data_IF_912563273348
#
_entry.id   IF_912563273348
#
_cell.length_a   1.000
_cell.length_b   1.000
_cell.length_c   1.000
_cell.angle_alpha   90.00
_cell.angle_beta   90.00
_cell.angle_gamma   90.00
#
_symmetry.space_group_name_H-M   'P 1'
#
loop_
_entity.id
_entity.type
_entity.pdbx_description
1 polymer ?
#
# COMPACT_ATOMS: atom_id res chain seq x y z
N UNK A 1 -0.73 -20.07 -48.74
CA UNK A 1 0.47 -19.93 -47.63
C UNK A 1 0.21 -18.60 -46.71
N UNK A 2 0.71 -18.84 -45.53
CA UNK A 2 0.14 -17.80 -44.60
C UNK A 2 1.49 -16.89 -44.54
N UNK A 3 0.50 -15.77 -45.05
CA UNK A 3 1.91 -14.66 -45.01
C UNK A 3 1.94 -13.84 -43.51
N UNK A 4 3.00 -13.66 -42.87
CA UNK A 4 3.24 -13.40 -40.85
C UNK A 4 3.96 -11.96 -41.00
N UNK A 5 3.59 -10.89 -40.79
CA UNK A 5 3.77 -10.00 -40.55
C UNK A 5 4.74 -9.91 -39.65
N UNK A 6 5.85 -9.66 -39.62
CA UNK A 6 7.03 -9.86 -38.77
C UNK A 6 7.83 -8.74 -37.82
N UNK A 7 7.27 -7.43 -38.77
CA UNK A 7 7.19 -6.25 -38.23
C UNK A 7 6.67 -5.81 -36.55
N UNK A 8 5.69 -6.37 -36.74
CA UNK A 8 4.49 -6.31 -35.38
C UNK A 8 3.88 -4.91 -35.66
N UNK A 9 2.99 -4.48 -34.45
CA UNK A 9 1.92 -3.46 -34.14
C UNK A 9 2.42 -2.94 -32.71
N UNK A 10 3.06 -1.18 -32.89
CA UNK A 10 3.58 -0.91 -32.12
C UNK A 10 2.34 -0.33 -31.55
N UNK A 11 2.10 -0.38 -30.02
CA UNK A 11 1.16 0.95 -29.20
C UNK A 11 1.50 1.34 -28.15
N UNK A 12 1.83 2.77 -28.69
CA UNK A 12 2.14 3.61 -27.41
C UNK A 12 0.78 4.07 -26.46
N UNK A 13 1.17 3.60 -25.21
CA UNK A 13 0.11 4.17 -24.62
C UNK A 13 0.43 5.35 -23.69
N UNK A 14 -0.56 6.21 -24.00
CA UNK A 14 -0.20 7.83 -22.79
C UNK A 14 -0.18 7.81 -21.52
N UNK A 15 0.56 8.38 -20.60
CA UNK A 15 0.65 8.35 -19.57
C UNK A 15 -0.59 8.94 -18.40
N UNK A 16 -1.66 9.38 -19.19
CA UNK A 16 -2.80 9.63 -18.70
C UNK A 16 -3.87 8.74 -18.82
N UNK A 17 -3.44 7.53 -19.74
CA UNK A 17 -4.19 7.11 -20.11
C UNK A 17 -5.56 6.31 -18.90
N UNK A 18 -6.43 6.37 -19.06
CA UNK A 18 -7.46 5.81 -18.10
C UNK A 18 -7.82 4.25 -17.97
N UNK A 19 -8.13 3.39 -17.13
CA UNK A 19 -8.17 2.25 -17.41
C UNK A 19 -9.52 1.99 -18.02
N UNK A 20 -9.62 0.75 -18.60
CA UNK A 20 -10.97 0.19 -20.01
C UNK A 20 -10.24 -0.18 -20.54
N UNK A 21 -11.20 -0.67 -22.01
CA UNK A 21 -11.17 -1.25 -23.15
C UNK A 21 -10.66 -0.51 -24.24
N UNK A 22 -9.45 -0.54 -24.95
CA UNK A 22 -9.16 0.29 -26.50
C UNK A 22 -9.14 -0.67 -27.76
N UNK A 23 -10.50 -0.17 -28.50
CA UNK A 23 -10.96 -1.57 -29.37
C UNK A 23 -9.76 -0.50 -30.65
N UNK A 24 -8.90 -1.67 -31.08
CA UNK A 24 -7.81 -1.27 -32.70
C UNK A 24 -8.45 -2.23 -33.57
N UNK A 25 -8.83 -0.84 -34.61
CA UNK A 25 -9.07 -1.96 -35.79
C UNK A 25 -7.99 -2.05 -37.05
N UNK A 26 -7.62 -2.95 -37.20
CA UNK A 26 -6.94 -3.96 -37.94
C UNK A 26 -7.55 -3.99 -39.64
N UNK A 27 -6.96 -3.15 -40.77
CA UNK A 27 -7.41 -3.30 -41.84
C UNK A 27 -6.66 -3.88 -43.19
N UNK A 28 -6.92 -4.69 -43.33
CA UNK A 28 -5.80 -5.63 -44.64
C UNK A 28 -6.44 -5.76 -45.57
N UNK A 29 -5.83 -5.21 -46.60
CA UNK A 29 -6.18 -5.25 -48.18
C UNK A 29 -4.97 -5.83 -48.85
N UNK A 30 -5.10 -6.41 -50.38
CA UNK A 30 -4.75 -7.01 -51.30
C UNK A 30 -5.27 -5.97 -52.27
N UNK A 31 -4.09 -6.13 -53.76
CA UNK A 31 -4.46 -5.55 -54.87
C UNK A 31 -6.11 -6.25 -54.98
N UNK A 32 -6.14 -7.44 -55.03
CA UNK A 32 -6.96 -8.21 -56.09
C UNK A 32 -8.11 -8.92 -54.98
N UNK A 33 -8.25 -8.74 -53.59
CA UNK A 33 -9.25 -9.11 -52.91
C UNK A 33 -9.12 -8.37 -51.46
N UNK A 34 -10.38 -7.99 -50.85
CA UNK A 34 -10.72 -7.50 -49.55
C UNK A 34 -11.09 -6.27 -49.53
N UNK A 35 -11.12 -5.44 -48.70
CA UNK A 35 -10.82 -5.49 -47.30
C UNK A 35 -11.30 -5.86 -46.47
N UNK A 36 -10.45 -6.84 -45.67
CA UNK A 36 -10.79 -7.33 -44.34
C UNK A 36 -10.32 -6.45 -42.90
N UNK A 37 -11.61 -6.68 -42.30
CA UNK A 37 -11.40 -5.86 -40.90
C UNK A 37 -11.72 -6.42 -39.94
N UNK A 38 -10.50 -6.29 -38.88
CA UNK A 38 -10.17 -6.65 -37.84
C UNK A 38 -10.74 -6.35 -36.63
N UNK A 39 -11.37 -6.49 -35.17
CA UNK A 39 -11.49 -5.40 -34.23
C UNK A 39 -10.50 -6.22 -32.95
N UNK A 40 -9.69 -5.91 -32.73
CA UNK A 40 -8.46 -6.13 -31.60
C UNK A 40 -8.95 -5.22 -30.09
N UNK A 41 -9.46 -6.00 -29.08
CA UNK A 41 -9.59 -5.35 -27.84
C UNK A 41 -8.53 -5.29 -27.12
N UNK A 42 -8.15 -4.13 -26.59
CA UNK A 42 -6.91 -4.45 -25.67
C UNK A 42 -7.32 -3.65 -23.73
N UNK A 43 -7.29 -4.51 -22.89
CA UNK A 43 -7.78 -3.68 -22.07
C UNK A 43 -6.44 -2.93 -21.65
N UNK A 44 -6.68 -1.79 -21.13
CA UNK A 44 -5.75 -0.64 -20.52
C UNK A 44 -5.67 -1.12 -18.67
N UNK A 45 -4.51 -1.30 -17.92
CA UNK A 45 -4.83 -1.30 -16.94
C UNK A 45 -4.19 -0.36 -16.55
N UNK A 46 -4.57 0.60 -15.47
CA UNK A 46 -3.90 1.65 -14.34
C UNK A 46 -3.08 0.74 -13.16
N UNK A 47 -1.98 1.28 -13.17
CA UNK A 47 -1.50 0.11 -11.97
C UNK A 47 -1.96 1.10 -10.34
N UNK A 48 -2.22 0.22 -9.57
CA UNK A 48 -3.04 0.81 -8.71
C UNK A 48 -1.80 1.11 -7.35
N UNK A 49 -2.00 1.87 -6.92
CA UNK A 49 -0.88 1.79 -5.38
C UNK A 49 -1.77 1.49 -4.03
N UNK A 50 -1.70 0.26 -3.08
CA UNK A 50 -2.93 0.39 -2.01
C UNK A 50 -1.97 0.25 -0.48
N UNK A 51 -1.88 -0.21 0.01
CA UNK A 51 -0.60 0.24 1.52
C UNK A 51 -1.38 -0.48 2.50
N UNK A 52 -0.90 -1.51 3.16
CA UNK A 52 -1.74 -2.41 4.12
C UNK A 52 -0.50 -2.56 5.47
N UNK A 53 -0.95 -2.07 6.46
CA UNK A 53 0.02 -2.89 7.85
C UNK A 53 -0.29 -4.45 7.86
N UNK A 54 1.28 -4.88 7.95
CA UNK A 54 1.49 -6.53 8.09
C UNK A 54 2.02 -6.40 9.65
N UNK A 55 2.50 -5.39 10.68
CA UNK A 55 3.12 -5.78 11.87
C UNK A 55 3.51 -4.86 12.30
N UNK A 56 3.57 -4.29 13.91
CA UNK A 56 3.37 -3.56 14.34
C UNK A 56 4.73 -3.79 15.69
N UNK A 57 5.64 -3.32 16.44
CA UNK A 57 6.31 -3.44 17.26
C UNK A 57 7.27 -2.91 18.18
N UNK A 58 7.42 -2.35 19.32
CA UNK A 58 8.20 -1.61 20.09
C UNK A 58 9.62 -1.77 20.37
N UNK A 59 10.41 -0.62 20.28
CA UNK A 59 11.69 -1.24 20.41
C UNK A 59 11.82 -0.22 21.28
N UNK A 60 12.56 -0.53 22.50
CA UNK A 60 12.73 0.42 23.95
C UNK A 60 14.10 0.01 24.29
N UNK A 61 15.46 -0.06 23.73
CA UNK A 61 16.66 -0.05 24.03
C UNK A 61 16.81 0.71 25.08
N UNK A 62 17.99 0.53 26.12
CA UNK A 62 18.84 1.47 27.49
C UNK A 62 19.41 2.40 26.43
N UNK A 63 19.55 3.32 27.00
CA UNK A 63 19.52 3.85 28.26
C UNK A 63 17.90 4.57 28.48
N UNK A 64 17.11 4.47 27.19
CA UNK A 64 15.67 5.23 27.60
C UNK A 64 14.90 4.74 27.74
N UNK A 65 14.93 3.15 27.17
CA UNK A 65 14.26 1.97 27.74
C UNK A 65 14.87 0.68 28.33
N UNK A 66 14.16 -0.24 28.56
CA UNK A 66 14.47 -1.47 30.06
C UNK A 66 14.48 -2.80 28.84
N UNK A 67 14.27 -2.70 27.36
CA UNK A 67 14.11 -4.24 26.63
C UNK A 67 12.72 -4.68 26.79
N UNK A 68 11.95 -4.10 27.60
CA UNK A 68 10.70 -4.96 27.71
C UNK A 68 9.46 -5.34 26.26
N UNK A 69 9.61 -4.05 25.56
CA UNK A 69 8.82 -3.82 24.93
C UNK A 69 7.58 -3.36 25.11
N UNK A 70 7.14 -2.78 26.23
CA UNK A 70 6.12 -2.35 27.31
C UNK A 70 6.77 -0.29 26.99
N UNK A 71 5.87 0.62 26.57
CA UNK A 71 6.17 1.89 27.00
C UNK A 71 5.91 1.91 28.45
N UNK A 72 6.89 1.92 29.30
CA UNK A 72 6.99 2.86 31.33
C UNK A 72 6.72 4.02 30.63
N UNK A 73 5.96 4.63 32.02
CA UNK A 73 5.72 5.81 32.43
C UNK A 73 6.87 6.79 32.35
N UNK A 74 7.14 8.25 31.55
CA UNK A 74 8.99 8.26 31.78
C UNK A 74 9.75 7.81 30.42
N UNK A 75 9.32 6.79 30.11
CA UNK A 75 10.27 6.20 28.94
C UNK A 75 10.12 6.59 27.27
N UNK A 76 11.60 6.05 26.39
CA UNK A 76 11.07 6.76 25.26
C UNK A 76 11.16 5.25 24.53
N UNK A 77 10.54 5.30 23.77
CA UNK A 77 10.20 3.73 22.79
C UNK A 77 10.65 4.24 21.30
N UNK A 78 10.84 3.74 20.31
CA UNK A 78 10.99 3.52 18.80
C UNK A 78 9.70 2.51 18.42
N UNK A 79 9.15 2.69 18.20
CA UNK A 79 7.83 1.69 17.37
C UNK A 79 8.16 1.95 16.22
N UNK A 80 8.58 0.86 15.41
CA UNK A 80 8.75 0.11 14.38
C UNK A 80 7.34 -0.56 13.34
N UNK A 81 7.16 -0.35 12.43
CA UNK A 81 6.24 -0.49 11.31
C UNK A 81 6.17 -1.31 9.92
N UNK A 82 5.53 -2.70 9.97
CA UNK A 82 6.15 -3.19 8.57
C UNK A 82 4.69 -2.75 7.24
N UNK A 83 4.65 -2.28 6.57
CA UNK A 83 3.85 -1.88 5.45
C UNK A 83 4.72 -3.06 4.38
N UNK A 84 3.06 -3.21 3.77
CA UNK A 84 3.12 -3.68 2.05
C UNK A 84 2.49 -2.70 1.34
N UNK A 85 2.98 -2.66 0.07
CA UNK A 85 2.15 -1.94 -1.16
C UNK A 85 1.14 -3.43 -2.01
N UNK A 86 0.12 -3.57 -1.77
CA UNK A 86 -0.36 -4.55 -1.81
C UNK A 86 -0.88 -4.69 -3.52
N UNK A 87 -1.18 -2.93 -3.88
CA UNK A 87 -1.14 -2.80 -4.91
C UNK A 87 -0.12 -3.37 -6.40
N UNK A 88 -0.81 -3.06 -7.57
CA UNK A 88 -0.21 -3.45 -8.51
C UNK A 88 0.82 -2.39 -9.48
N UNK A 89 1.05 -1.43 -8.76
CA UNK A 89 1.55 0.23 -9.22
C UNK A 89 2.47 0.05 -8.56
N UNK A 90 4.36 0.34 -8.72
CA UNK A 90 5.00 1.22 -7.73
C UNK A 90 4.85 2.29 -7.20
N UNK A 91 4.81 2.96 -5.79
CA UNK A 91 4.42 3.83 -5.13
C UNK A 91 6.23 4.83 -5.51
N UNK A 92 5.90 6.22 -5.48
CA UNK A 92 6.99 7.62 -5.35
C UNK A 92 6.79 8.06 -4.42
N UNK A 93 8.40 8.42 -3.81
CA UNK A 93 7.88 9.29 -2.92
C UNK A 93 6.86 8.88 -1.74
N UNK A 94 6.80 7.45 -1.18
CA UNK A 94 6.03 7.14 -0.06
C UNK A 94 6.81 7.97 1.23
N UNK A 95 5.62 8.41 1.93
CA UNK A 95 6.34 9.40 3.76
C UNK A 95 5.45 8.86 4.59
N UNK A 96 5.92 7.87 5.47
CA UNK A 96 4.91 7.71 6.86
C UNK A 96 5.23 8.16 7.96
N UNK A 97 4.63 8.36 8.76
CA UNK A 97 4.54 9.47 10.09
C UNK A 97 3.57 8.96 10.73
N UNK A 98 4.17 8.80 12.39
CA UNK A 98 3.10 8.52 13.59
C UNK A 98 3.02 9.90 14.03
N UNK A 99 1.54 9.61 14.40
CA UNK A 99 0.62 10.59 15.27
C UNK A 99 -0.16 10.00 16.45
N UNK A 100 -0.23 10.38 17.78
CA UNK A 100 -1.14 9.89 18.82
C UNK A 100 -1.57 11.42 19.33
N UNK A 101 -3.02 11.27 19.74
CA UNK A 101 -3.98 11.88 20.35
C UNK A 101 -3.59 11.73 21.89
N UNK A 102 -3.09 10.83 22.24
CA UNK A 102 -2.85 10.75 23.96
C UNK A 102 -2.70 12.06 24.43
N UNK A 103 -3.22 11.48 25.97
CA UNK A 103 -2.57 13.00 27.00
C UNK A 103 -1.05 12.62 27.27
N UNK A 104 -0.81 11.21 27.45
CA UNK A 104 -0.09 10.27 28.08
C UNK A 104 0.95 10.07 27.05
N UNK A 105 1.09 10.93 26.09
CA UNK A 105 2.15 10.53 24.87
C UNK A 105 3.17 12.23 24.81
N UNK A 106 3.89 12.28 25.37
CA UNK A 106 4.51 13.61 26.15
C UNK A 106 5.12 14.17 24.56
N UNK A 107 5.39 12.94 23.20
CA UNK A 107 5.60 13.51 22.05
C UNK A 107 5.61 12.45 20.71
N UNK A 108 5.13 12.80 20.33
CA UNK A 108 5.54 12.04 18.36
C UNK A 108 6.48 12.50 17.96
N UNK A 109 8.09 12.02 17.02
CA UNK A 109 8.76 12.05 16.29
C UNK A 109 8.93 11.57 15.13
N UNK A 110 9.54 11.81 14.19
CA UNK A 110 10.12 10.83 12.93
C UNK A 110 9.35 10.94 11.93
N UNK A 111 9.92 10.76 10.67
CA UNK A 111 9.10 11.10 9.65
C UNK A 111 10.14 9.86 8.79
N UNK A 112 9.90 8.83 8.18
CA UNK A 112 10.05 7.80 7.08
C UNK A 112 9.67 8.27 5.57
N UNK A 113 10.54 8.32 5.14
CA UNK A 113 10.86 8.37 3.11
C UNK A 113 11.27 7.39 2.81
N UNK A 114 10.63 6.75 1.59
CA UNK A 114 11.19 6.26 0.30
C UNK A 114 11.25 6.60 -0.88
N UNK A 115 11.79 6.96 -2.00
CA UNK A 115 11.82 7.64 -2.91
C UNK A 115 10.67 6.87 -3.61
N UNK A 116 11.05 5.32 -3.44
CA UNK A 116 10.27 4.62 -4.54
C UNK A 116 9.75 3.17 -3.33
N UNK A 117 8.75 2.29 -4.03
CA UNK A 117 8.60 1.32 -2.99
C UNK A 117 7.74 0.47 -3.98
N UNK A 118 8.25 -0.71 -4.40
CA UNK A 118 8.01 -1.56 -5.53
C UNK A 118 6.38 -2.15 -5.18
N UNK A 119 5.60 -2.79 -6.25
CA UNK A 119 4.32 -3.10 -6.30
C UNK A 119 5.03 -4.16 -5.73
N UNK A 120 3.46 -5.03 -4.59
CA UNK A 120 3.49 -6.58 -3.80
C UNK A 120 4.36 -6.70 -3.03
N UNK A 121 5.64 -5.25 -2.52
CA UNK A 121 7.09 -5.54 -1.72
C UNK A 121 6.85 -5.35 -0.26
N UNK A 122 6.94 -5.86 0.87
CA UNK A 122 7.04 -5.33 2.07
C UNK A 122 8.45 -4.84 2.49
N UNK A 123 7.91 -3.64 3.53
CA UNK A 123 9.51 -2.82 4.08
C UNK A 123 9.43 -2.74 5.70
N UNK A 124 10.20 -2.58 6.59
CA UNK A 124 9.96 -2.07 8.03
C UNK A 124 10.52 -0.37 7.91
N UNK A 125 9.50 0.34 8.86
CA UNK A 125 9.86 1.73 9.02
C UNK A 125 10.23 1.79 9.94
N UNK A 126 11.41 2.57 10.22
CA UNK A 126 12.16 2.46 11.46
C UNK A 126 12.63 4.32 11.23
N UNK A 127 13.07 4.87 12.74
CA UNK A 127 13.10 6.15 13.19
C UNK A 127 12.42 6.51 13.88
N UNK A 128 10.62 6.43 14.20
CA UNK A 128 10.03 6.69 14.78
C UNK A 128 10.47 6.89 16.37
N UNK A 129 10.05 7.87 17.24
CA UNK A 129 9.83 8.29 18.75
C UNK A 129 8.77 8.36 18.77
N UNK A 130 9.20 7.99 20.22
CA UNK A 130 7.51 8.18 21.55
C UNK A 130 7.98 8.43 22.41
N UNK A 131 7.75 9.69 22.90
CA UNK A 131 7.97 9.72 24.75
C UNK A 131 6.68 9.67 25.09
N UNK A 132 6.88 8.87 26.32
CA UNK A 132 5.47 8.41 27.64
C UNK A 132 5.74 9.10 28.22
N UNK A 133 4.54 10.20 29.08
CA UNK A 133 4.91 11.37 30.27
C UNK A 133 5.16 10.52 31.22
N UNK A 134 6.08 11.32 32.43
CA UNK A 134 6.35 10.39 33.49
C UNK A 134 4.95 9.96 34.74
N UNK A 135 3.96 10.59 34.26
CA UNK A 135 2.71 10.34 35.07
C UNK A 135 1.92 9.55 34.25
N UNK A 136 2.24 8.94 33.20
CA UNK A 136 1.44 8.33 32.58
C UNK A 136 1.09 6.98 33.24
N UNK A 137 -0.56 6.49 32.95
CA UNK A 137 -1.40 5.53 33.65
C UNK A 137 -1.43 4.39 32.44
N UNK A 138 -1.01 3.27 33.50
CA UNK A 138 -1.58 1.72 32.65
C UNK A 138 -2.26 1.81 31.63
N UNK A 139 -2.28 1.83 30.39
CA UNK A 139 -3.46 1.28 29.33
C UNK A 139 -3.10 1.16 27.88
N UNK A 140 -3.87 0.77 27.13
CA UNK A 140 -3.24 1.00 25.50
C UNK A 140 -3.71 2.76 24.97
N UNK A 141 -2.26 2.70 24.48
CA UNK A 141 -2.39 4.13 23.71
C UNK A 141 -2.57 3.41 22.15
N UNK A 142 -3.18 4.43 21.25
CA UNK A 142 -3.64 4.50 19.85
C UNK A 142 -2.67 5.15 19.24
N UNK A 143 -1.97 4.79 18.49
CA UNK A 143 -1.06 5.71 17.54
C UNK A 143 -1.62 5.08 16.14
N UNK A 144 -1.40 6.65 15.22
CA UNK A 144 -2.44 6.80 13.97
C UNK A 144 -1.14 6.73 12.54
N UNK A 145 -0.78 5.29 12.00
CA UNK A 145 0.44 5.43 11.00
C UNK A 145 -0.18 6.25 9.59
N UNK A 146 0.63 7.39 9.34
CA UNK A 146 -0.02 7.91 8.25
C UNK A 146 0.85 7.64 7.24
N UNK A 147 0.53 7.17 6.02
CA UNK A 147 1.06 6.71 4.77
C UNK A 147 1.01 7.68 3.56
N UNK A 148 1.38 8.24 3.14
CA UNK A 148 1.40 9.24 1.84
C UNK A 148 2.32 8.85 0.58
N UNK A 149 1.88 8.65 -0.38
CA UNK A 149 2.12 8.01 -2.17
C UNK A 149 1.89 9.77 -3.10
N UNK A 150 3.34 9.48 -3.66
CA UNK A 150 2.58 10.65 -4.74
C UNK A 150 1.51 9.83 -6.10
N UNK A 151 0.95 8.85 -5.91
CA UNK A 151 0.76 7.98 -6.78
C UNK A 151 -0.54 7.40 -6.05
N UNK A 152 -0.93 8.28 -5.12
CA UNK A 152 -2.56 7.48 -4.15
C UNK A 152 -2.26 7.91 -2.31
N UNK A 153 -3.08 7.65 -1.89
CA UNK A 153 -3.30 7.77 -0.59
C UNK A 153 -4.05 8.75 -0.37
N UNK A 154 -4.58 9.58 0.87
CA UNK A 154 -3.62 8.72 2.14
C UNK A 154 -4.16 7.93 2.49
N UNK A 155 -3.21 6.73 3.18
CA UNK A 155 -4.07 5.78 4.12
C UNK A 155 -3.63 5.60 5.26
N UNK A 156 -4.62 5.14 6.56
CA UNK A 156 -4.34 5.58 7.52
C UNK A 156 -4.16 3.80 8.92
N UNK A 157 -3.62 3.89 8.79
CA UNK A 157 -3.34 2.32 10.39
C UNK A 157 -3.45 2.74 11.62
N UNK A 158 -4.35 1.91 12.61
CA UNK A 158 -4.09 2.40 13.93
C UNK A 158 -3.73 0.84 14.79
N UNK A 159 -1.90 1.50 15.24
CA UNK A 159 -1.48 0.56 15.72
C UNK A 159 -1.67 0.91 17.49
N UNK A 160 -1.60 -0.02 18.49
CA UNK A 160 -1.57 -0.43 19.84
C UNK A 160 0.01 -0.13 20.68
N UNK A 161 -0.21 0.53 21.18
CA UNK A 161 1.10 1.01 22.07
C UNK A 161 0.67 0.91 23.91
N UNK A 162 1.26 -0.14 24.32
CA UNK A 162 0.66 -0.65 25.43
C UNK A 162 1.35 0.34 26.18
N UNK A 163 1.29 1.04 27.36
CA UNK A 163 1.80 1.94 28.44
C UNK A 163 1.40 1.19 29.56
N UNK A 164 2.44 1.49 30.29
CA UNK A 164 2.39 1.01 32.12
C UNK A 164 2.82 2.10 32.98
N UNK A 165 2.26 2.22 33.90
CA UNK A 165 3.10 3.10 35.30
C UNK A 165 4.25 2.64 35.84
N UNK A 166 4.75 2.95 35.82
CA UNK A 166 5.86 2.79 36.56
C UNK A 166 7.08 2.24 35.53
N UNK A 167 8.50 1.57 35.82
CA UNK A 167 9.22 0.90 35.47
C UNK A 167 8.97 -0.35 35.71
N UNK A 168 9.16 -1.17 34.52
CA UNK A 168 8.69 -2.61 35.22
C UNK A 168 9.89 -3.31 34.73
N UNK A 169 10.37 -4.60 34.79
CA UNK A 169 11.57 -5.18 35.04
C UNK A 169 11.42 -5.74 33.25
N UNK A 170 12.44 -6.24 32.50
CA UNK A 170 12.75 -6.73 31.24
C UNK A 170 11.88 -8.09 31.41
N UNK A 171 10.33 -8.36 30.98
CA UNK A 171 10.28 -9.68 30.40
C UNK A 171 11.69 -10.59 29.53
N UNK A 172 11.23 -12.16 29.81
CA UNK A 172 12.10 -13.21 29.25
C UNK A 172 11.97 -13.22 28.26
N UNK A 173 11.07 -13.07 27.18
CA UNK A 173 10.48 -13.11 26.08
C UNK A 173 9.78 -12.09 25.23
N UNK A 174 9.52 -11.77 24.38
CA UNK A 174 9.14 -11.24 22.98
C UNK A 174 7.30 -11.10 23.30
N UNK A 175 7.47 -9.55 22.71
CA UNK A 175 6.01 -9.07 22.70
C UNK A 175 5.23 -8.90 21.50
N UNK A 176 3.93 -9.58 21.78
CA UNK A 176 3.27 -9.12 20.73
C UNK A 176 2.47 -7.83 20.57
N UNK A 177 2.82 -7.15 19.47
CA UNK A 177 2.17 -6.05 19.91
C UNK A 177 0.19 -6.10 18.47
N UNK A 178 -0.44 -6.20 19.55
CA UNK A 178 -1.93 -6.36 18.65
C UNK A 178 -2.32 -5.43 17.46
N UNK A 179 -2.43 -6.13 16.17
CA UNK A 179 -2.72 -5.00 14.89
C UNK A 179 -4.49 -4.61 15.31
N UNK A 180 -4.82 -3.46 15.45
CA UNK A 180 -6.17 -2.83 15.54
C UNK A 180 -6.45 -2.86 13.92
N UNK A 181 -7.92 -3.73 13.59
CA UNK A 181 -8.08 -3.67 12.77
C UNK A 181 -8.43 -2.47 11.89
N UNK A 182 -7.92 -2.11 10.31
CA UNK A 182 -8.10 -0.67 10.23
C UNK A 182 -9.52 -0.30 10.03
N UNK A 183 -10.10 0.94 10.41
CA UNK A 183 -11.15 1.26 9.86
C UNK A 183 -11.39 1.70 8.78
N UNK A 184 -12.11 0.66 7.93
CA UNK A 184 -12.75 0.65 6.43
C UNK A 184 -13.06 1.91 6.18
N UNK A 185 -13.45 2.74 6.14
CA UNK A 185 -14.13 3.94 5.41
C UNK A 185 -13.85 4.01 4.06
N UNK A 186 -14.50 2.83 3.43
CA UNK A 186 -14.37 2.17 2.07
C UNK A 186 -15.58 3.40 1.51
N UNK A 187 -15.20 4.50 0.55
CA UNK A 187 -16.06 5.53 -0.39
C UNK A 187 -16.54 4.41 -0.64
N UNK A 188 -18.25 4.32 -0.82
CA UNK A 188 -18.84 2.95 -1.67
C UNK A 188 -18.82 3.47 -3.39
N UNK A 189 -17.86 3.84 -3.62
CA UNK A 189 -17.97 4.77 -4.92
C UNK A 189 -16.80 4.16 -6.06
N UNK A 190 -16.27 3.13 -4.98
CA UNK A 190 -14.39 2.61 -5.88
C UNK A 190 -15.08 1.12 -5.86
N UNK A 191 -15.58 0.65 -4.96
CA UNK A 191 -16.39 -1.38 -5.08
C UNK A 191 -17.02 -1.45 -6.46
N UNK A 192 -18.08 -0.42 -7.52
CA UNK A 192 -18.57 -1.15 -8.18
C UNK A 192 -17.49 -1.36 -9.65
N UNK A 193 -16.45 -0.68 -9.56
CA UNK A 193 -15.67 -1.05 -10.44
C UNK A 193 -14.83 -2.48 -10.18
N UNK A 194 -14.46 -2.91 -9.69
CA UNK A 194 -13.67 -3.86 -9.10
C UNK A 194 -14.66 -5.21 -9.34
N UNK A 195 -15.44 -5.49 -9.29
CA UNK A 195 -16.33 -6.90 -9.09
C UNK A 195 -16.43 -7.39 -10.73
N UNK A 196 -16.11 -6.90 -11.35
CA UNK A 196 -16.33 -6.96 -12.85
C UNK A 196 -14.85 -7.82 -13.83
N UNK A 197 -13.97 -7.53 -13.32
CA UNK A 197 -12.63 -7.87 -13.52
C UNK A 197 -12.44 -8.81 -13.42
N UNK A 198 -13.05 -10.08 -12.79
CA UNK A 198 -12.46 -11.54 -12.65
C UNK A 198 -13.37 -12.16 -13.51
N UNK A 199 -13.48 -12.50 -14.66
CA UNK A 199 -13.38 -13.70 -15.58
C UNK A 199 -12.63 -14.02 -16.91
N UNK A 200 -11.46 -14.81 -16.99
CA UNK A 200 -10.57 -15.12 -17.92
C UNK A 200 -11.48 -15.34 -19.26
N UNK A 201 -11.61 -14.13 -19.99
CA UNK A 201 -12.24 -14.32 -21.48
C UNK A 201 -11.07 -15.31 -22.59
N UNK A 202 -11.23 -16.31 -22.74
CA UNK A 202 -10.95 -16.85 -24.14
C UNK A 202 -10.83 -15.90 -25.16
N UNK A 203 -9.56 -15.12 -25.98
CA UNK A 203 -9.50 -14.37 -27.26
C UNK A 203 -10.49 -15.36 -28.43
N UNK A 204 -11.73 -14.61 -28.55
CA UNK A 204 -12.46 -15.50 -29.94
C UNK A 204 -12.59 -13.95 -30.55
N UNK A 205 -11.70 -14.55 -32.13
CA UNK A 205 -11.79 -13.60 -33.14
C UNK A 205 -13.16 -14.04 -34.20
N UNK A 206 -14.18 -13.24 -33.77
CA UNK A 206 -15.43 -13.43 -34.54
C UNK A 206 -15.08 -12.72 -36.04
N UNK A 207 -15.30 -13.26 -37.06
CA UNK A 207 -15.20 -12.88 -38.34
C UNK A 207 -16.28 -12.66 -38.89
N UNK A 208 -16.58 -11.14 -38.98
CA UNK A 208 -17.61 -10.28 -39.80
C UNK A 208 -17.44 -10.54 -41.13
N UNK A 209 -18.47 -11.14 -41.84
CA UNK A 209 -18.22 -11.54 -43.19
C UNK A 209 -19.75 -10.76 -43.53
N UNK A 210 -19.80 -10.15 -44.75
CA UNK A 210 -20.52 -9.17 -45.24
C UNK A 210 -21.06 -10.08 -46.75
#
# INVERSE_FOLDING_TARGET
GEARNSDGLLIDIAPRAVAGVVEVTVRVSVDAAGPWTFVIEIPIVVPAVEFALRSAWVFDPAPGGNKNGIADAGESVFPRVRLRNEGSGNAADVRVVLSSPDPDIASVAGTVSHASWAASSAGNNEGFFVAVAPGALSHEVRLTVHVAARSGGPWEFEIALPVAAGKHPPPSNAILVQLLRPRREIRAAQRASLLHAHRPQLLHARRVVD
#
